data_IF_497046181781
#
_entry.id   IF_497046181781
#
_cell.length_a   1.000
_cell.length_b   1.000
_cell.length_c   1.000
_cell.angle_alpha   90.00
_cell.angle_beta   90.00
_cell.angle_gamma   90.00
#
_symmetry.space_group_name_H-M   'P 1'
#
loop_
_entity.id
_entity.type
_entity.pdbx_description
1 polymer ?
#
# COMPACT_ATOMS: atom_id res chain seq x y z
N UNK A 1 -4.04 27.20 23.40
CA UNK A 1 -3.10 26.64 22.54
C UNK A 1 -2.97 24.83 21.96
N UNK A 2 -3.56 24.01 23.40
CA UNK A 2 -3.53 22.87 23.44
C UNK A 2 -4.10 22.05 22.50
N UNK A 3 -5.16 22.95 21.28
CA UNK A 3 -5.25 22.24 19.98
C UNK A 3 -4.31 21.86 18.71
N UNK A 4 -3.43 22.80 18.62
CA UNK A 4 -2.49 22.78 17.99
C UNK A 4 -1.56 21.65 18.06
N UNK A 5 -0.99 20.77 20.02
CA UNK A 5 -0.38 20.00 20.21
C UNK A 5 -1.07 18.43 19.96
N UNK A 6 -2.00 18.38 20.24
CA UNK A 6 -2.98 17.47 20.12
C UNK A 6 -3.27 16.59 18.38
N UNK A 7 -3.43 18.21 17.63
CA UNK A 7 -2.98 17.40 16.01
C UNK A 7 -2.26 17.00 15.50
N UNK A 8 -1.02 17.85 16.28
CA UNK A 8 0.76 17.40 15.19
C UNK A 8 0.94 16.12 16.48
N UNK A 9 0.42 15.60 17.82
CA UNK A 9 0.89 14.56 18.00
C UNK A 9 -0.11 13.28 17.63
N UNK A 10 -1.42 13.35 16.80
CA UNK A 10 -1.48 12.52 16.48
C UNK A 10 -1.19 12.24 14.65
N UNK A 11 -1.05 13.50 14.01
CA UNK A 11 -0.54 13.52 12.79
C UNK A 11 0.92 12.33 13.13
N UNK A 12 1.93 12.54 14.13
CA UNK A 12 3.10 12.05 14.17
C UNK A 12 2.80 10.48 14.69
N UNK A 13 1.66 10.10 15.50
CA UNK A 13 1.26 8.63 15.62
C UNK A 13 0.70 7.97 14.51
N UNK A 14 -0.20 8.44 13.73
CA UNK A 14 -1.05 7.82 12.87
C UNK A 14 0.15 7.72 10.98
N UNK A 15 1.32 8.87 11.40
CA UNK A 15 1.92 8.19 10.55
C UNK A 15 3.70 7.51 10.33
N UNK A 16 3.55 7.36 11.96
CA UNK A 16 4.60 6.11 12.54
C UNK A 16 3.98 4.44 12.61
N UNK A 17 2.63 4.76 12.83
CA UNK A 17 1.93 3.30 12.47
C UNK A 17 2.06 3.20 10.68
N UNK A 18 1.60 3.88 10.11
CA UNK A 18 1.84 3.39 8.32
C UNK A 18 3.15 3.58 8.28
N UNK A 19 3.95 4.29 8.63
CA UNK A 19 5.63 3.53 8.27
C UNK A 19 5.71 2.38 8.96
N UNK A 20 5.95 2.29 9.82
CA UNK A 20 5.91 0.75 10.66
C UNK A 20 4.81 -0.09 9.50
N UNK A 21 4.12 -0.06 9.58
CA UNK A 21 3.31 -0.85 8.16
C UNK A 21 3.49 -1.28 7.09
N UNK A 22 4.17 -0.33 6.84
CA UNK A 22 5.17 0.34 5.41
C UNK A 22 5.80 -0.63 5.31
N UNK A 23 6.99 -0.98 6.34
CA UNK A 23 8.16 -1.32 6.52
C UNK A 23 8.35 -2.88 6.83
N UNK A 24 6.74 -3.37 7.10
CA UNK A 24 6.51 -4.76 7.39
C UNK A 24 6.02 -5.26 6.04
N UNK A 25 5.03 -4.96 5.44
CA UNK A 25 4.69 -4.91 4.13
C UNK A 25 5.58 -4.91 3.16
N UNK A 26 6.83 -4.03 3.15
CA UNK A 26 8.05 -4.50 2.08
C UNK A 26 9.16 -5.27 2.92
N UNK A 27 8.70 -5.99 4.28
CA UNK A 27 9.62 -7.24 4.46
C UNK A 27 8.96 -8.18 4.08
N UNK A 28 7.46 -8.34 3.83
CA UNK A 28 6.73 -9.49 3.50
C UNK A 28 6.77 -9.76 1.89
N UNK A 29 6.31 -8.59 1.58
CA UNK A 29 7.08 -8.23 -0.41
C UNK A 29 8.53 -9.50 -0.77
N UNK A 30 9.17 -8.38 -0.05
CA UNK A 30 10.62 -9.45 -0.14
C UNK A 30 10.84 -10.75 -0.25
N UNK A 31 10.25 -10.75 0.80
CA UNK A 31 10.11 -12.64 1.73
C UNK A 31 9.81 -13.24 0.46
N UNK A 32 7.90 -12.99 0.21
CA UNK A 32 7.36 -13.53 -0.83
C UNK A 32 8.55 -13.83 -2.51
N UNK A 33 8.86 -12.93 -2.39
CA UNK A 33 10.01 -12.91 -3.97
C UNK A 33 10.97 -13.45 -4.04
N UNK A 34 12.30 -13.56 -2.56
CA UNK A 34 12.65 -14.15 -2.06
C UNK A 34 12.76 -15.90 -2.31
N UNK A 35 11.82 -15.95 -1.51
CA UNK A 35 11.53 -17.91 -1.42
C UNK A 35 10.15 -17.62 -1.88
N UNK A 36 9.86 -17.71 -2.96
CA UNK A 36 9.25 -18.23 -4.21
C UNK A 36 8.44 -19.62 -3.95
N UNK A 37 9.35 -20.31 -3.85
CA UNK A 37 9.11 -22.19 -3.58
C UNK A 37 8.06 -22.32 -2.28
N UNK A 38 8.62 -21.90 -1.34
CA UNK A 38 7.53 -22.09 -0.18
C UNK A 38 6.39 -21.08 -0.06
N UNK A 39 6.55 -20.01 -0.41
CA UNK A 39 5.03 -19.49 -0.78
C UNK A 39 3.86 -20.38 -1.45
N UNK A 40 4.75 -21.07 -2.68
CA UNK A 40 3.80 -21.76 -3.71
C UNK A 40 3.47 -23.01 -2.62
N UNK A 41 4.52 -23.70 -2.07
CA UNK A 41 3.54 -25.03 -0.93
C UNK A 41 2.29 -24.52 -0.07
N UNK A 42 2.57 -23.41 0.28
CA UNK A 42 1.91 -22.26 1.42
C UNK A 42 0.36 -22.35 0.71
N UNK A 43 0.36 -21.89 -0.69
CA UNK A 43 -0.83 -21.08 -1.41
C UNK A 43 -1.72 -22.49 -2.05
N UNK A 44 -0.69 -23.61 -2.27
CA UNK A 44 -0.91 -24.75 -2.55
C UNK A 44 -2.29 -25.59 -1.32
N UNK A 45 -1.55 -25.10 -0.36
CA UNK A 45 -2.83 -25.59 0.89
C UNK A 45 -3.77 -24.78 0.84
N UNK A 46 -4.30 -23.73 -0.05
CA UNK A 46 -5.38 -23.40 0.19
C UNK A 46 -6.05 -23.57 -1.11
N UNK A 47 -6.63 -24.73 -0.82
CA UNK A 47 -7.43 -25.14 -1.93
C UNK A 47 -8.67 -24.20 -2.78
N UNK A 48 -8.24 -23.32 -3.69
CA UNK A 48 -9.30 -23.20 -4.46
C UNK A 48 -8.46 -21.79 -5.30
N UNK A 49 -7.39 -21.29 -5.96
CA UNK A 49 -6.70 -20.38 -6.19
C UNK A 49 -6.32 -21.18 -8.02
N UNK A 50 -7.00 -20.49 -8.88
CA UNK A 50 -6.22 -21.22 -10.09
C UNK A 50 -5.00 -20.89 -10.79
N UNK A 51 -4.29 -21.94 -11.84
CA UNK A 51 -3.15 -21.67 -12.26
C UNK A 51 -2.28 -20.61 -12.88
N UNK A 52 -2.39 -19.64 -12.13
CA UNK A 52 -1.75 -18.14 -12.16
C UNK A 52 -0.75 -18.19 -10.91
N UNK A 53 0.21 -19.25 -11.17
CA UNK A 53 1.59 -18.84 -10.57
C UNK A 53 2.72 -17.54 -11.25
N UNK A 54 2.84 -17.16 -12.20
CA UNK A 54 2.76 -15.74 -12.42
C UNK A 54 2.15 -14.73 -12.18
N UNK A 55 1.17 -15.13 -11.38
CA UNK A 55 0.37 -13.58 -10.56
C UNK A 55 1.09 -13.73 -8.80
N UNK A 56 1.59 -14.77 -8.71
CA UNK A 56 2.35 -14.68 -7.33
C UNK A 56 3.54 -13.92 -7.27
N UNK A 57 4.58 -13.71 -8.44
CA UNK A 57 5.53 -13.17 -8.42
C UNK A 57 4.78 -11.40 -8.65
N UNK A 58 4.19 -11.26 -9.46
CA UNK A 58 3.77 -9.58 -9.77
C UNK A 58 2.97 -9.36 -8.31
N UNK A 59 2.26 -10.39 -7.27
CA UNK A 59 1.97 -9.69 -6.17
C UNK A 59 2.87 -10.19 -5.39
N UNK A 60 4.19 -9.95 -5.26
CA UNK A 60 5.58 -9.80 -4.81
C UNK A 60 5.91 -8.16 -4.85
N UNK A 61 5.85 -8.38 -6.15
CA UNK A 61 6.26 -6.64 -6.90
C UNK A 61 5.38 -5.69 -6.45
N UNK A 62 3.94 -6.39 -6.30
CA UNK A 62 2.72 -4.87 -5.78
C UNK A 62 3.32 -4.99 -4.35
N UNK A 63 3.16 -5.92 -3.58
CA UNK A 63 3.70 -5.72 -1.75
C UNK A 63 4.69 -5.01 -1.72
N UNK A 64 5.63 -5.00 -2.42
CA UNK A 64 7.11 -4.46 -2.49
C UNK A 64 6.84 -2.86 -2.79
N UNK A 65 6.17 -2.62 -4.24
CA UNK A 65 5.94 -1.09 -4.55
C UNK A 65 5.02 -0.53 -3.58
N UNK A 66 3.81 -0.99 -3.24
CA UNK A 66 2.98 -0.87 -2.31
C UNK A 66 3.41 0.16 -0.85
N UNK A 67 4.59 -0.83 -0.16
CA UNK A 67 5.13 -1.37 0.89
C UNK A 67 6.43 -0.05 0.89
N UNK A 68 7.12 0.14 -0.03
CA UNK A 68 7.70 1.40 -0.52
C UNK A 68 7.27 2.54 -0.57
N UNK A 69 6.17 2.71 -0.95
CA UNK A 69 5.30 3.67 -0.96
C UNK A 69 4.43 4.65 0.33
N UNK A 70 4.30 3.20 1.08
CA UNK A 70 3.55 3.82 2.27
C UNK A 70 4.99 3.99 3.64
N UNK A 71 5.96 3.50 3.41
CA UNK A 71 7.33 4.07 4.28
C UNK A 71 7.32 5.57 3.49
N UNK A 72 7.77 5.62 2.54
CA UNK A 72 8.21 7.29 1.91
C UNK A 72 7.18 8.13 2.15
N UNK A 73 6.07 7.66 2.37
CA UNK A 73 4.85 8.68 2.81
C UNK A 73 5.02 8.57 3.86
N UNK A 74 4.95 7.86 5.03
CA UNK A 74 4.99 7.62 6.45
C UNK A 74 6.43 8.16 7.09
N UNK A 75 7.65 8.11 6.34
CA UNK A 75 8.25 8.45 6.72
C UNK A 75 8.72 10.68 6.30
N UNK A 76 8.15 11.09 5.37
CA UNK A 76 7.67 12.14 4.91
C UNK A 76 7.02 12.95 5.81
N UNK A 77 5.91 11.99 6.71
CA UNK A 77 4.65 12.76 7.38
C UNK A 77 5.23 12.74 8.92
N UNK A 78 6.45 11.92 9.17
CA UNK A 78 6.96 12.11 10.19
C UNK A 78 7.92 13.18 10.38
N UNK A 79 8.45 12.94 9.48
CA UNK A 79 9.29 14.33 9.43
C UNK A 79 9.02 15.76 8.75
N UNK A 80 8.23 15.64 8.14
CA UNK A 80 6.88 16.95 8.18
C UNK A 80 6.83 17.55 9.53
N UNK A 81 6.30 16.47 10.12
CA UNK A 81 5.69 16.93 11.60
C UNK A 81 6.68 17.53 12.71
N UNK A 82 8.14 17.10 12.27
CA UNK A 82 9.21 17.62 13.00
C UNK A 82 9.51 18.68 12.65
N UNK A 83 9.74 18.74 11.49
CA UNK A 83 10.51 20.31 11.07
C UNK A 83 9.67 21.15 11.17
N UNK A 84 8.69 21.30 11.48
CA UNK A 84 7.24 22.23 10.84
C UNK A 84 7.45 22.99 9.30
N UNK A 85 7.83 22.29 9.00
CA UNK A 85 8.36 22.69 7.29
C UNK A 85 6.95 22.52 6.47
N UNK A 86 6.27 23.56 6.10
CA UNK A 86 5.12 23.75 5.35
C UNK A 86 5.24 23.06 4.00
N UNK A 87 6.55 22.95 3.67
CA UNK A 87 6.92 22.20 2.21
C UNK A 87 7.18 21.00 2.04
N UNK A 88 7.22 20.06 3.34
CA UNK A 88 7.37 18.83 3.25
C UNK A 88 5.73 18.40 3.62
N UNK A 89 4.92 19.43 4.88
CA UNK A 89 3.57 19.34 4.82
C UNK A 89 2.74 18.89 3.30
N UNK A 90 3.16 20.01 2.21
CA UNK A 90 2.53 20.24 1.64
C UNK A 90 3.00 19.09 -0.01
N UNK A 91 3.82 18.77 0.10
CA UNK A 91 4.25 17.15 -0.41
C UNK A 91 3.51 16.11 -0.17
N UNK A 92 3.27 16.08 1.33
CA UNK A 92 2.80 14.64 1.92
C UNK A 92 1.39 14.93 1.32
N UNK A 93 0.35 15.91 1.83
CA UNK A 93 -0.65 16.32 0.86
C UNK A 93 -0.98 16.20 -0.51
N UNK A 94 0.20 16.40 -1.63
CA UNK A 94 0.40 15.94 -2.68
C UNK A 94 -0.01 14.94 -2.93
N UNK A 95 0.92 14.38 -2.46
CA UNK A 95 1.12 12.71 -2.45
C UNK A 95 0.14 11.85 -2.12
N UNK A 96 -0.95 11.66 -0.93
CA UNK A 96 -1.95 11.46 -0.53
C UNK A 96 -3.53 11.81 -1.30
N UNK A 97 -3.30 13.07 -1.89
CA UNK A 97 -4.55 13.67 -2.83
C UNK A 97 -3.77 12.27 -3.96
N UNK A 98 -2.88 12.95 -4.89
CA UNK A 98 -3.03 11.47 -6.00
C UNK A 98 -2.86 10.38 -6.06
N UNK A 99 -2.86 9.46 -4.91
CA UNK A 99 -3.50 8.35 -4.45
C UNK A 99 -4.99 8.39 -4.09
N UNK A 100 -5.67 9.27 -3.62
CA UNK A 100 -6.66 9.36 -3.75
C UNK A 100 -7.42 9.52 -5.04
N UNK A 101 -6.92 10.46 -6.57
CA UNK A 101 -7.44 10.49 -7.45
C UNK A 101 -7.08 8.93 -8.18
N UNK A 102 -5.94 8.17 -7.84
CA UNK A 102 -5.26 6.97 -8.33
C UNK A 102 -6.72 5.86 -7.61
N UNK A 103 -7.02 5.78 -6.24
CA UNK A 103 -8.03 4.79 -5.94
C UNK A 103 -9.22 5.03 -6.84
N UNK A 104 -9.51 6.52 -6.57
CA UNK A 104 -10.81 6.94 -7.27
C UNK A 104 -10.91 6.05 -8.68
N UNK A 105 -10.01 6.44 -9.53
CA UNK A 105 -10.25 6.15 -11.07
C UNK A 105 -10.09 4.68 -10.93
N UNK A 106 -9.02 4.09 -10.20
CA UNK A 106 -9.02 2.31 -10.51
C UNK A 106 -10.45 1.57 -9.97
N UNK A 107 -11.16 2.14 -9.10
CA UNK A 107 -12.57 2.30 -7.94
C UNK A 107 -13.80 1.59 -9.57
N UNK A 108 -13.96 3.26 -10.18
CA UNK A 108 -14.40 3.90 -11.53
C UNK A 108 -14.46 2.78 -12.65
N UNK A 109 -12.58 2.41 -13.12
CA UNK A 109 -12.46 1.41 -13.82
C UNK A 109 -13.47 -0.31 -13.94
N UNK A 110 -12.96 -0.18 -12.62
CA UNK A 110 -13.20 -1.86 -11.55
C UNK A 110 -15.23 -2.49 -12.05
N UNK A 111 -15.95 -0.75 -11.43
CA UNK A 111 -17.19 -1.25 -11.60
C UNK A 111 -17.49 -0.49 -13.05
N UNK A 112 -17.11 -0.09 -13.56
CA UNK A 112 -17.34 0.19 -15.54
C UNK A 112 -17.11 -1.04 -15.79
N UNK A 113 -16.10 -1.66 -15.70
CA UNK A 113 -15.80 -3.13 -16.45
C UNK A 113 -16.18 -4.24 -15.50
N UNK A 114 -16.93 -4.44 -14.36
CA UNK A 114 -17.12 -5.14 -13.57
C UNK A 114 -18.25 -6.51 -14.79
N UNK A 115 -19.07 -6.26 -15.57
CA UNK A 115 -19.62 -7.14 -16.11
C UNK A 115 -18.96 -7.67 -17.12
N UNK A 116 -17.83 -6.90 -18.06
CA UNK A 116 -16.72 -7.96 -18.16
C UNK A 116 -15.88 -9.07 -17.70
N UNK A 117 -15.29 -8.37 -16.41
CA UNK A 117 -14.47 -9.22 -15.64
C UNK A 117 -15.35 -10.40 -14.87
N UNK A 118 -16.96 -10.23 -14.47
CA UNK A 118 -17.51 -11.39 -14.49
C UNK A 118 -17.62 -12.29 -15.68
N UNK A 119 -17.92 -12.08 -16.85
CA UNK A 119 -17.69 -12.88 -17.66
C UNK A 119 -16.12 -13.53 -18.05
N UNK A 120 -15.48 -13.17 -17.65
CA UNK A 120 -14.18 -13.61 -17.55
C UNK A 120 -13.73 -14.73 -16.49
N UNK A 121 -14.56 -14.71 -15.40
CA UNK A 121 -14.57 -15.56 -14.37
C UNK A 121 -14.96 -16.66 -14.38
N UNK A 122 -15.84 -16.59 -14.96
CA UNK A 122 -17.17 -17.67 -15.53
C UNK A 122 -16.89 -18.61 -16.38
N UNK A 123 -15.81 -18.24 -16.96
CA UNK A 123 -15.36 -19.48 -17.76
C UNK A 123 -13.85 -20.25 -17.05
#
# INVERSE_FOLDING_TARGET
>A
MGCFTFLKAMMFVFNGIIFLAGIGILGVGIWVKVDSGSVLSFLGKIENVPPEISQVLNVGYLLIAIGALLVVIGFLGCCGAVRESKCMLLLFFLIVLLVFIAEVAGAVVILAFQPLAANLFAK
#
